data_IF_975377500313
#
_entry.id   IF_975377500313
#
_cell.length_a   1.000
_cell.length_b   1.000
_cell.length_c   1.000
_cell.angle_alpha   90.00
_cell.angle_beta   90.00
_cell.angle_gamma   90.00
#
_symmetry.space_group_name_H-M   'P 1'
#
loop_
_entity.id
_entity.type
_entity.pdbx_description
1 polymer ?
#
# COMPACT_ATOMS: atom_id res chain seq x y z
N UNK A 1 60.95 -17.52 -24.14
CA UNK A 1 59.99 -16.97 -23.23
C UNK A 1 60.21 -15.33 -23.54
N UNK A 2 59.62 -14.95 -24.28
CA UNK A 2 59.53 -13.32 -23.85
C UNK A 2 59.30 -12.75 -22.78
N UNK A 3 59.96 -12.23 -21.51
CA UNK A 3 59.57 -11.27 -20.58
C UNK A 3 59.20 -9.76 -21.54
N UNK A 4 58.01 -9.61 -21.43
CA UNK A 4 57.55 -8.20 -21.35
C UNK A 4 57.29 -7.40 -20.26
N UNK A 5 58.97 -6.45 -19.70
CA UNK A 5 58.72 -5.82 -18.66
C UNK A 5 57.77 -4.99 -18.95
N UNK A 6 56.97 -4.52 -18.09
CA UNK A 6 55.90 -2.93 -18.26
C UNK A 6 56.99 -2.12 -17.41
N UNK A 7 57.39 -1.00 -18.11
CA UNK A 7 58.13 0.03 -17.41
C UNK A 7 56.50 0.92 -16.92
N UNK A 8 56.76 1.00 -15.52
CA UNK A 8 55.69 2.10 -14.84
C UNK A 8 56.10 3.10 -15.46
N UNK A 9 55.02 4.25 -15.48
CA UNK A 9 55.42 5.29 -15.37
C UNK A 9 56.14 6.15 -14.62
N UNK A 10 57.15 7.00 -14.55
CA UNK A 10 57.55 8.37 -13.18
C UNK A 10 56.74 8.41 -12.58
N UNK A 11 56.44 8.58 -11.27
CA UNK A 11 55.53 8.54 -10.18
C UNK A 11 55.21 10.12 -10.26
N UNK A 12 55.77 11.12 -11.03
CA UNK A 12 55.22 12.51 -11.22
C UNK A 12 53.84 12.82 -12.64
N UNK A 13 54.02 11.60 -13.68
CA UNK A 13 53.07 10.87 -14.21
C UNK A 13 52.04 10.68 -13.03
N UNK A 14 51.75 9.56 -12.64
CA UNK A 14 50.89 8.56 -11.58
C UNK A 14 50.19 9.96 -10.81
N UNK A 15 50.87 11.04 -9.99
CA UNK A 15 50.34 12.19 -9.38
C UNK A 15 49.24 12.84 -10.47
N UNK A 16 49.67 13.20 -11.53
CA UNK A 16 49.15 14.17 -12.62
C UNK A 16 47.63 13.41 -13.23
N UNK A 17 48.11 11.81 -13.65
CA UNK A 17 46.82 11.12 -13.74
C UNK A 17 45.46 11.10 -12.47
N UNK A 18 46.39 11.12 -11.37
CA UNK A 18 45.47 10.67 -9.74
C UNK A 18 44.79 12.23 -9.69
N UNK A 19 45.26 12.81 -9.94
CA UNK A 19 44.70 14.51 -9.71
C UNK A 19 43.62 14.82 -10.98
N UNK A 20 43.65 14.35 -12.31
CA UNK A 20 43.01 14.46 -13.22
C UNK A 20 41.76 13.68 -13.59
N UNK A 21 42.15 12.69 -12.78
CA UNK A 21 40.87 11.52 -12.52
C UNK A 21 39.84 12.30 -11.23
N UNK A 22 40.55 12.37 -10.50
CA UNK A 22 39.91 13.24 -9.16
C UNK A 22 38.83 14.73 -9.56
N UNK A 23 40.05 15.09 -10.27
CA UNK A 23 38.90 16.23 -11.23
C UNK A 23 38.03 16.14 -12.20
N UNK A 24 38.26 14.61 -12.65
CA UNK A 24 36.88 14.33 -13.94
C UNK A 24 36.00 13.87 -12.59
N UNK A 25 36.14 12.84 -11.82
CA UNK A 25 35.34 12.99 -10.91
C UNK A 25 34.25 14.11 -10.41
N UNK A 26 34.99 14.71 -9.72
CA UNK A 26 34.14 16.58 -9.16
C UNK A 26 34.03 16.96 -10.56
N UNK A 27 34.23 17.05 -11.55
CA UNK A 27 33.45 17.88 -12.99
C UNK A 27 32.22 16.97 -13.47
N UNK A 28 32.28 15.43 -13.30
CA UNK A 28 30.93 14.88 -13.33
C UNK A 28 30.01 14.48 -11.82
N UNK A 29 30.60 14.89 -11.31
CA UNK A 29 29.70 15.22 -10.48
C UNK A 29 29.02 16.29 -10.37
N UNK A 30 29.78 17.42 -10.42
CA UNK A 30 29.33 18.84 -10.71
C UNK A 30 27.94 19.19 -12.40
N UNK A 31 28.46 18.14 -13.11
CA UNK A 31 27.73 18.28 -13.95
C UNK A 31 26.82 17.18 -14.32
N UNK A 32 26.57 16.24 -13.46
CA UNK A 32 25.19 15.80 -12.61
C UNK A 32 24.24 16.45 -12.36
N UNK A 33 23.29 16.72 -12.42
CA UNK A 33 22.19 17.58 -11.85
C UNK A 33 22.23 17.09 -10.71
N UNK A 34 22.67 17.14 -9.58
CA UNK A 34 22.18 16.98 -8.08
C UNK A 34 21.11 17.48 -8.19
N UNK A 35 20.12 16.27 -8.56
CA UNK A 35 18.56 16.00 -8.79
C UNK A 35 18.43 15.81 -6.87
N UNK A 36 18.62 16.91 -5.92
CA UNK A 36 18.36 16.94 -4.68
C UNK A 36 17.08 17.68 -4.54
N UNK A 37 16.76 17.93 -5.86
CA UNK A 37 14.80 18.31 -5.42
C UNK A 37 13.96 17.17 -5.55
N UNK A 38 13.91 17.31 -4.06
CA UNK A 38 12.63 16.17 -2.93
C UNK A 38 11.74 17.18 -4.24
N UNK A 39 11.26 16.37 -5.66
CA UNK A 39 9.94 16.69 -6.33
C UNK A 39 9.18 15.39 -5.34
N UNK A 40 8.47 16.17 -4.63
CA UNK A 40 6.72 15.65 -4.22
C UNK A 40 6.53 15.41 -5.66
N UNK A 41 6.73 14.28 -6.70
CA UNK A 41 6.41 14.11 -7.59
C UNK A 41 5.13 13.67 -7.53
N UNK A 42 4.13 14.24 -7.89
CA UNK A 42 3.21 13.53 -8.40
C UNK A 42 3.42 12.13 -9.35
N UNK A 43 3.11 11.57 -8.92
CA UNK A 43 3.14 10.48 -10.19
C UNK A 43 2.60 10.51 -10.78
N UNK A 44 2.80 10.31 -12.51
CA UNK A 44 1.76 10.92 -13.39
C UNK A 44 1.47 9.59 -13.51
N UNK A 45 0.10 9.79 -12.75
CA UNK A 45 -1.07 8.35 -13.11
C UNK A 45 -1.67 8.27 -14.19
N UNK A 46 -1.74 7.27 -14.88
CA UNK A 46 -1.79 6.73 -16.46
C UNK A 46 -3.30 7.02 -16.37
N UNK A 47 -3.74 8.05 -17.46
CA UNK A 47 -5.01 8.45 -17.43
C UNK A 47 -5.40 8.32 -19.11
N UNK A 48 -6.22 8.24 -19.37
CA UNK A 48 -6.96 8.32 -21.02
C UNK A 48 -8.29 8.47 -20.82
N UNK A 49 -7.99 9.98 -21.65
CA UNK A 49 -9.68 11.08 -21.57
C UNK A 49 -10.00 11.19 -20.33
N UNK A 50 -8.61 11.43 -19.32
CA UNK A 50 -9.37 12.07 -18.07
C UNK A 50 -9.81 10.61 -17.03
N UNK A 51 -9.76 9.68 -17.34
CA UNK A 51 -9.89 8.92 -16.48
C UNK A 51 -8.88 7.32 -16.15
N UNK A 52 -8.40 7.00 -14.54
CA UNK A 52 -7.23 6.19 -14.92
C UNK A 52 -7.73 4.59 -15.26
N UNK A 53 -6.93 4.22 -15.89
CA UNK A 53 -6.91 3.04 -16.34
C UNK A 53 -6.58 1.64 -15.62
N UNK A 54 -5.87 1.72 -14.62
CA UNK A 54 -5.84 0.72 -13.45
C UNK A 54 -5.46 0.78 -11.83
N UNK A 55 -5.82 0.54 -11.60
CA UNK A 55 -6.33 0.45 -9.91
C UNK A 55 -6.09 -0.67 -9.35
N UNK A 56 -4.74 -0.77 -8.78
CA UNK A 56 -4.16 -1.89 -7.94
C UNK A 56 -4.46 -1.55 -6.30
N UNK A 57 -5.50 -2.79 -5.72
CA UNK A 57 -5.71 -2.74 -4.11
C UNK A 57 -4.59 -4.37 -3.72
N UNK A 58 -3.44 -4.02 -3.68
CA UNK A 58 -2.50 -4.80 -3.02
C UNK A 58 -2.86 -5.42 -1.79
N UNK A 59 -3.72 -5.96 -1.30
CA UNK A 59 -4.36 -6.21 -0.09
C UNK A 59 -4.16 -6.58 0.53
N UNK A 60 -3.63 -6.14 1.87
CA UNK A 60 -3.28 -6.88 3.18
C UNK A 60 -3.93 -7.72 3.83
N UNK A 61 -3.59 -8.97 4.23
CA UNK A 61 -4.85 -10.01 4.99
C UNK A 61 -5.38 -9.54 6.22
N UNK A 62 -6.58 -9.84 6.45
CA UNK A 62 -7.36 -9.26 7.75
C UNK A 62 -7.71 -8.25 8.31
N UNK A 63 -7.48 -7.05 7.25
CA UNK A 63 -8.08 -5.53 7.28
C UNK A 63 -9.10 -5.31 6.95
N UNK A 64 -10.43 -6.45 6.33
CA UNK A 64 -11.72 -6.65 6.10
C UNK A 64 -11.51 -6.11 4.14
N UNK A 65 -10.62 -6.03 4.04
CA UNK A 65 -10.11 -6.56 2.15
C UNK A 65 -11.56 -7.29 1.81
N UNK A 66 -11.87 -8.36 2.82
CA UNK A 66 -13.12 -9.05 1.54
C UNK A 66 -14.07 -8.62 1.49
N UNK A 67 -14.63 -7.51 3.10
CA UNK A 67 -15.84 -6.81 2.82
C UNK A 67 -15.68 -5.43 1.74
N UNK A 68 -14.41 -5.00 1.14
CA UNK A 68 -13.90 -4.31 0.58
C UNK A 68 -14.49 -4.48 -0.84
N UNK A 69 -13.65 -5.49 -1.22
CA UNK A 69 -13.67 -6.35 -2.60
C UNK A 69 -15.03 -7.01 -3.28
N UNK A 70 -16.00 -7.18 -1.87
CA UNK A 70 -16.92 -8.39 -2.37
C UNK A 70 -18.14 -6.80 -2.97
N UNK A 71 -18.31 -6.00 -1.40
CA UNK A 71 -19.20 -4.95 -1.23
C UNK A 71 -19.46 -3.68 -2.01
N UNK A 72 -17.77 -3.85 -2.33
CA UNK A 72 -17.93 -2.43 -3.30
C UNK A 72 -17.38 -3.05 -4.17
N UNK A 73 -16.13 -3.73 -4.72
CA UNK A 73 -15.88 -3.54 -6.24
C UNK A 73 -16.26 -4.24 -6.94
N UNK A 74 -17.00 -5.85 -6.28
CA UNK A 74 -17.76 -6.34 -7.48
C UNK A 74 -18.72 -6.13 -7.11
N UNK A 75 -19.31 -5.51 -6.60
CA UNK A 75 -21.06 -5.00 -6.85
C UNK A 75 -20.84 -3.55 -7.74
N UNK A 76 -20.02 -2.48 -7.55
CA UNK A 76 -19.53 -1.59 -8.14
C UNK A 76 -19.23 -1.32 -10.32
N UNK A 77 -18.57 -2.53 -10.10
CA UNK A 77 -17.93 -2.69 -11.48
C UNK A 77 -18.85 -2.77 -12.33
N UNK A 78 -19.81 -3.65 -12.87
CA UNK A 78 -20.87 -3.36 -14.06
C UNK A 78 -21.15 -1.62 -13.90
N UNK A 79 -21.77 -1.10 -12.90
CA UNK A 79 -22.36 0.17 -12.89
C UNK A 79 -21.22 1.34 -13.61
N UNK A 80 -19.91 1.23 -12.83
CA UNK A 80 -18.78 1.88 -13.41
C UNK A 80 -18.16 1.57 -14.66
N UNK A 81 -18.48 0.40 -15.24
CA UNK A 81 -17.91 -0.03 -16.37
C UNK A 81 -16.63 -0.09 -16.28
N UNK A 82 -16.12 -0.96 -15.46
CA UNK A 82 -14.05 -1.33 -14.92
C UNK A 82 -14.95 -3.20 -14.90
N UNK A 83 -13.24 -3.38 -15.44
CA UNK A 83 -12.88 -5.19 -15.02
C UNK A 83 -12.40 -5.50 -13.95
N UNK A 84 -12.98 -6.27 -13.04
CA UNK A 84 -12.20 -6.95 -11.88
C UNK A 84 -11.34 -8.17 -12.30
N UNK A 85 -10.18 -8.22 -11.96
CA UNK A 85 -8.98 -9.28 -11.70
C UNK A 85 -8.85 -9.77 -10.34
N UNK A 86 -8.49 -10.69 -10.11
CA UNK A 86 -8.33 -11.43 -8.68
C UNK A 86 -6.69 -11.95 -9.18
N UNK A 87 -5.73 -11.45 -8.66
CA UNK A 87 -4.64 -11.67 -8.28
C UNK A 87 -4.40 -13.19 -7.46
N UNK A 88 -4.55 -14.50 -7.92
CA UNK A 88 -4.11 -15.66 -7.12
C UNK A 88 -2.32 -16.04 -7.37
N UNK A 89 -1.64 -14.90 -6.40
CA UNK A 89 -0.46 -15.30 -6.54
C UNK A 89 -0.09 -16.29 -5.96
N UNK A 90 0.69 -17.67 -6.49
CA UNK A 90 1.03 -19.04 -5.91
C UNK A 90 1.10 -18.87 -4.09
N UNK A 91 0.34 -19.81 -3.56
CA UNK A 91 0.85 -20.68 -2.10
C UNK A 91 0.84 -19.23 -1.29
N UNK A 92 -0.34 -18.26 -1.06
CA UNK A 92 0.05 -17.34 -0.26
C UNK A 92 1.43 -16.00 0.36
N UNK A 93 2.88 -16.49 -0.95
CA UNK A 93 3.60 -15.76 -1.01
C UNK A 93 3.23 -14.43 -1.84
N UNK A 94 3.68 -13.24 -0.75
CA UNK A 94 3.39 -11.88 -1.35
C UNK A 94 4.47 -11.22 -1.90
N UNK A 95 5.50 -12.17 -1.74
CA UNK A 95 7.01 -11.40 -2.57
C UNK A 95 6.79 -12.27 -3.79
N UNK A 96 7.58 -11.78 -5.03
CA UNK A 96 7.70 -12.09 -6.13
C UNK A 96 8.97 -12.26 -7.27
N UNK A 97 9.40 -13.11 -7.64
CA UNK A 97 10.91 -13.13 -8.33
C UNK A 97 11.12 -11.88 -8.93
N UNK A 98 11.83 -11.00 -9.54
CA UNK A 98 12.24 -9.84 -10.32
C UNK A 98 11.51 -10.58 -11.85
N UNK A 99 11.74 -11.01 -12.22
CA UNK A 99 11.42 -11.93 -13.89
C UNK A 99 9.58 -11.49 -13.48
N UNK A 100 8.79 -12.32 -12.60
CA UNK A 100 7.38 -12.57 -12.32
C UNK A 100 6.96 -10.96 -12.24
N UNK A 101 7.84 -10.10 -11.65
CA UNK A 101 6.80 -9.14 -11.20
C UNK A 101 7.35 -7.89 -12.31
N UNK A 102 8.11 -8.24 -13.50
CA UNK A 102 8.50 -7.56 -14.88
C UNK A 102 7.53 -8.34 -15.88
N UNK A 103 6.98 -9.67 -15.76
CA UNK A 103 6.22 -10.14 -16.31
C UNK A 103 4.78 -9.59 -15.83
N UNK A 104 4.51 -9.58 -15.14
CA UNK A 104 3.21 -8.69 -14.38
C UNK A 104 2.95 -8.23 -14.64
N UNK A 105 3.75 -6.35 -14.66
CA UNK A 105 3.74 -5.23 -14.52
C UNK A 105 3.27 -5.13 -16.35
N UNK A 106 4.09 -5.75 -17.50
CA UNK A 106 3.95 -5.74 -18.61
C UNK A 106 2.54 -6.19 -19.08
N UNK A 107 2.31 -7.31 -18.59
CA UNK A 107 0.81 -8.34 -18.83
C UNK A 107 0.00 -7.40 -18.42
N UNK A 108 -0.34 -6.74 -17.31
CA UNK A 108 -1.31 -5.59 -16.87
C UNK A 108 -1.57 -4.28 -17.87
N UNK A 109 -0.06 -3.60 -18.12
CA UNK A 109 -0.02 -2.59 -18.57
C UNK A 109 -0.84 -2.91 -19.72
N UNK A 110 -0.22 -3.90 -20.54
CA UNK A 110 -0.76 -3.83 -22.03
C UNK A 110 -2.00 -5.00 -22.63
N UNK A 111 -2.96 -5.36 -22.11
CA UNK A 111 -3.89 -5.63 -21.42
C UNK A 111 -4.98 -4.81 -21.81
N UNK A 112 -5.34 -3.85 -23.28
CA UNK A 112 -5.44 -2.97 -23.20
C UNK A 112 -7.19 -2.69 -23.42
N UNK A 113 -7.47 -3.94 -23.58
CA UNK A 113 -8.94 -4.59 -24.04
C UNK A 113 -9.44 -4.45 -22.57
N UNK A 114 -8.96 -4.55 -21.44
CA UNK A 114 -9.47 -5.42 -19.85
C UNK A 114 -9.40 -4.02 -19.19
N UNK A 115 -9.05 -2.81 -19.88
CA UNK A 115 -9.02 -1.47 -18.97
C UNK A 115 -10.22 -0.64 -19.22
N UNK A 116 -11.01 0.48 -18.81
CA UNK A 116 -10.43 0.08 -17.07
C UNK A 116 -10.44 -1.23 -16.32
N UNK A 117 -9.27 -1.45 -15.49
CA UNK A 117 -9.01 -2.26 -14.28
C UNK A 117 -9.09 -2.41 -13.19
N UNK A 118 -9.85 -3.06 -12.36
CA UNK A 118 -9.52 -3.31 -10.77
C UNK A 118 -8.78 -4.78 -10.83
N UNK A 119 -7.60 -4.44 -9.86
CA UNK A 119 -6.75 -5.67 -9.68
C UNK A 119 -6.66 -5.54 -8.10
N UNK A 120 -7.08 -6.83 -7.65
CA UNK A 120 -6.50 -7.06 -6.31
C UNK A 120 -5.93 -8.48 -5.65
N UNK A 121 -5.15 -8.14 -5.00
CA UNK A 121 -4.80 -9.65 -4.39
C UNK A 121 -3.93 -9.37 -3.13
N UNK A 122 -3.66 -10.78 -2.78
CA UNK A 122 -2.18 -10.38 -2.04
C UNK A 122 -0.88 -10.40 -2.12
N UNK A 123 -0.30 -9.35 -2.51
CA UNK A 123 0.80 -9.27 -2.94
C UNK A 123 1.56 -7.72 -2.42
N UNK A 124 2.77 -7.89 -2.03
CA UNK A 124 3.86 -6.70 -1.84
C UNK A 124 4.03 -5.75 -3.18
N UNK A 125 3.60 -4.55 -2.52
CA UNK A 125 3.77 -3.39 -3.33
C UNK A 125 4.89 -3.68 -4.68
N UNK A 126 4.44 -3.17 -6.01
CA UNK A 126 5.51 -3.37 -7.14
C UNK A 126 5.75 -1.99 -7.46
N UNK A 127 6.38 -1.63 -7.91
CA UNK A 127 7.05 -0.39 -8.67
C UNK A 127 7.05 -0.84 -9.76
N UNK A 128 5.96 -0.12 -10.72
CA UNK A 128 5.90 -0.58 -12.48
C UNK A 128 6.85 0.56 -13.10
N UNK A 129 7.12 1.77 -12.49
CA UNK A 129 8.56 2.67 -12.78
C UNK A 129 9.71 2.28 -12.95
N UNK A 130 10.18 1.13 -12.13
CA UNK A 130 11.35 0.57 -12.24
C UNK A 130 11.26 -0.45 -13.15
N UNK A 131 10.15 -0.79 -14.64
CA UNK A 131 9.96 -1.41 -15.56
C UNK A 131 9.51 -0.59 -16.34
N UNK A 132 9.92 0.96 -16.85
CA UNK A 132 9.93 1.76 -17.23
C UNK A 132 8.35 1.84 -17.59
N UNK A 133 7.62 1.50 -16.64
CA UNK A 133 6.13 1.47 -17.23
C UNK A 133 4.99 2.79 -16.19
N UNK A 134 4.19 3.18 -16.39
CA UNK A 134 3.37 4.33 -15.78
C UNK A 134 3.07 3.50 -14.56
N UNK A 135 3.17 4.39 -14.05
CA UNK A 135 1.75 3.76 -12.43
C UNK A 135 1.40 3.84 -12.30
N UNK A 136 -0.37 2.66 -11.71
CA UNK A 136 -1.16 2.50 -11.53
C UNK A 136 -1.41 3.57 -10.17
N UNK A 137 -2.98 3.29 -10.62
CA UNK A 137 -2.83 4.18 -8.88
C UNK A 137 -3.28 3.12 -7.43
N UNK A 138 -2.80 3.06 -6.66
CA UNK A 138 -2.81 2.16 -5.61
C UNK A 138 -3.75 2.80 -4.59
N UNK A 139 -3.95 1.85 -4.13
CA UNK A 139 -4.86 2.09 -2.85
C UNK A 139 -4.98 0.70 -1.93
N UNK A 140 -5.29 0.74 -0.33
CA UNK A 140 -4.73 -0.11 0.54
C UNK A 140 -6.16 0.49 1.51
N UNK A 141 -5.97 -1.61 2.75
CA UNK A 141 -6.62 -1.02 3.69
C UNK A 141 -5.78 -1.46 4.77
N UNK A 142 -5.21 -0.87 5.98
CA UNK A 142 -4.87 -1.31 7.06
C UNK A 142 -5.13 -1.35 8.45
N UNK A 143 -5.06 -2.59 9.56
CA UNK A 143 -5.86 -2.81 10.39
C UNK A 143 -4.47 -2.59 11.70
N UNK A 144 -5.30 -2.03 12.66
CA UNK A 144 -4.27 -2.20 14.61
C UNK A 144 -3.59 -3.95 14.00
N UNK A 145 -2.66 -3.86 14.21
CA UNK A 145 -1.54 -4.31 14.08
C UNK A 145 -2.03 -5.90 14.90
N UNK A 146 -2.32 -5.62 16.50
CA UNK A 146 -2.54 -6.81 17.52
C UNK A 146 -4.04 -7.56 16.81
N UNK A 147 -4.97 -6.29 16.62
CA UNK A 147 -6.26 -6.61 16.02
C UNK A 147 -6.06 -7.60 14.68
N UNK A 148 -5.24 -7.31 13.99
CA UNK A 148 -5.17 -8.11 12.27
C UNK A 148 -5.09 -9.20 13.17
N UNK A 149 -3.66 -9.77 14.09
CA UNK A 149 -3.07 -10.84 14.37
C UNK A 149 -4.29 -11.41 15.19
N UNK A 150 -5.11 -10.92 15.93
CA UNK A 150 -6.27 -11.82 16.94
C UNK A 150 -7.11 -12.25 15.45
N UNK A 151 -7.40 -11.54 14.56
CA UNK A 151 -8.51 -11.88 13.67
C UNK A 151 -8.33 -12.69 12.70
N UNK A 152 -6.75 -13.29 12.79
CA UNK A 152 -5.75 -14.15 12.13
C UNK A 152 -5.77 -15.40 12.44
N UNK A 153 -5.83 -15.36 13.82
CA UNK A 153 -5.43 -16.25 14.80
C UNK A 153 -6.72 -17.03 14.93
N UNK A 154 -7.86 -16.46 15.60
CA UNK A 154 -9.30 -16.95 15.64
C UNK A 154 -9.82 -17.68 14.36
N UNK A 155 -9.34 -16.36 13.24
CA UNK A 155 -10.07 -16.87 11.99
C UNK A 155 -9.51 -18.41 11.31
N UNK A 156 -8.21 -18.90 12.28
CA UNK A 156 -7.60 -20.13 11.68
C UNK A 156 -8.43 -21.92 11.97
N UNK A 157 -9.11 -21.13 13.34
CA UNK A 157 -9.47 -21.94 14.76
C UNK A 157 -11.15 -22.27 14.13
N UNK A 158 -12.01 -21.05 14.06
CA UNK A 158 -13.26 -20.88 14.04
C UNK A 158 -13.99 -20.46 12.48
N UNK A 159 -13.15 -19.82 11.29
CA UNK A 159 -13.72 -19.52 10.23
C UNK A 159 -14.08 -17.83 10.56
N UNK A 160 -14.94 -17.55 9.72
CA UNK A 160 -15.48 -16.72 9.13
C UNK A 160 -16.89 -17.10 8.76
N UNK A 161 -17.99 -16.08 8.43
CA UNK A 161 -19.18 -16.13 8.39
C UNK A 161 -19.59 -16.10 6.64
N UNK A 162 -18.49 -15.70 6.03
CA UNK A 162 -18.55 -15.89 4.50
C UNK A 162 -18.01 -16.79 4.13
N UNK A 163 -17.44 -18.04 4.26
CA UNK A 163 -17.43 -19.31 4.20
C UNK A 163 -17.44 -20.33 4.81
N UNK A 164 -18.37 -20.77 5.60
CA UNK A 164 -19.49 -21.41 6.14
C UNK A 164 -19.29 -22.92 6.04
N UNK A 165 -18.39 -23.99 6.98
CA UNK A 165 -18.54 -25.39 6.29
C UNK A 165 -16.73 -25.15 5.78
N UNK A 166 -15.95 -24.37 5.32
CA UNK A 166 -14.89 -24.26 5.23
C UNK A 166 -13.79 -25.00 6.51
N UNK A 167 -13.43 -26.08 6.52
CA UNK A 167 -12.43 -26.48 7.56
C UNK A 167 -11.46 -25.99 7.62
N UNK A 168 -10.69 -25.07 8.46
CA UNK A 168 -9.52 -24.24 8.61
C UNK A 168 -8.29 -25.08 8.98
N UNK A 169 -7.05 -24.59 8.98
CA UNK A 169 -5.91 -25.23 9.15
C UNK A 169 -6.05 -25.44 10.98
N UNK A 170 -6.51 -24.72 11.56
CA UNK A 170 -6.24 -25.47 13.05
C UNK A 170 -7.74 -25.49 13.50
N UNK A 171 -8.65 -25.70 12.78
CA UNK A 171 -10.13 -26.12 13.19
C UNK A 171 -10.00 -27.39 14.32
N UNK A 172 -10.88 -27.42 15.27
CA UNK A 172 -10.94 -27.64 16.12
C UNK A 172 -10.09 -27.77 17.73
N UNK A 173 -8.84 -26.57 17.32
CA UNK A 173 -8.54 -26.04 18.39
C UNK A 173 -8.75 -24.82 19.17
N UNK A 174 -9.74 -24.85 20.24
CA UNK A 174 -10.11 -24.26 21.14
C UNK A 174 -9.22 -23.27 21.86
N UNK A 175 -7.82 -23.25 21.61
CA UNK A 175 -6.90 -23.08 22.54
C UNK A 175 -7.55 -20.97 22.43
N UNK A 176 -7.51 -20.82 23.37
CA UNK A 176 -7.40 -18.92 23.58
C UNK A 176 -5.91 -18.28 23.16
N UNK A 177 -6.12 -17.20 22.72
CA UNK A 177 -4.76 -16.33 22.64
C UNK A 177 -3.82 -16.16 23.48
N UNK A 178 -4.51 -16.23 24.71
CA UNK A 178 -3.63 -15.83 26.34
C UNK A 178 -2.77 -17.20 26.79
N UNK A 179 -3.70 -18.04 26.36
CA UNK A 179 -3.32 -19.78 26.46
C UNK A 179 -2.34 -20.07 25.32
N UNK A 180 -2.03 -19.92 24.20
CA UNK A 180 -1.20 -19.40 23.39
C UNK A 180 0.55 -18.62 23.65
N UNK A 181 -0.10 -17.35 23.97
CA UNK A 181 0.86 -16.68 24.65
C UNK A 181 1.80 -17.14 25.62
N UNK A 182 0.92 -17.80 26.63
CA UNK A 182 1.65 -18.69 27.58
C UNK A 182 2.78 -19.19 27.60
N UNK A 183 2.23 -20.47 26.36
CA UNK A 183 3.31 -21.58 26.15
C UNK A 183 4.24 -21.27 25.30
N UNK A 184 4.14 -20.23 24.14
CA UNK A 184 4.98 -19.42 23.28
C UNK A 184 4.73 -19.93 22.21
N UNK A 185 3.54 -20.34 21.60
CA UNK A 185 2.76 -20.60 20.53
C UNK A 185 3.12 -20.50 19.53
N UNK A 186 3.73 -20.74 18.32
CA UNK A 186 3.74 -20.40 16.71
C UNK A 186 2.30 -19.33 16.57
N UNK A 187 1.61 -19.82 16.64
CA UNK A 187 -0.01 -18.79 15.61
C UNK A 187 -0.21 -17.77 16.68
N UNK A 188 0.53 -17.58 17.55
CA UNK A 188 0.21 -16.18 18.57
C UNK A 188 1.51 -15.49 18.77
N UNK A 189 2.45 -16.14 18.08
CA UNK A 189 3.91 -15.16 18.16
C UNK A 189 4.17 -13.80 17.69
N UNK A 190 4.41 -12.61 18.35
CA UNK A 190 4.57 -11.31 18.20
C UNK A 190 5.31 -11.02 16.40
N UNK A 191 6.20 -12.34 15.93
CA UNK A 191 6.94 -12.04 14.84
C UNK A 191 5.50 -12.18 13.78
N UNK A 192 4.38 -12.81 14.18
CA UNK A 192 3.50 -13.00 13.21
C UNK A 192 2.68 -11.35 12.85
N UNK A 193 3.08 -10.33 13.61
CA UNK A 193 2.34 -9.58 13.19
C UNK A 193 3.14 -8.98 12.11
N UNK A 194 3.82 -8.82 12.01
CA UNK A 194 5.35 -8.41 10.66
C UNK A 194 5.16 -8.86 9.11
N UNK A 195 3.67 -7.66 8.80
CA UNK A 195 3.28 -7.95 7.38
C UNK A 195 3.06 -6.96 7.03
N UNK A 196 2.04 -5.94 7.65
CA UNK A 196 1.53 -4.71 6.82
C UNK A 196 2.78 -4.00 6.54
N UNK A 197 4.02 -3.49 7.21
CA UNK A 197 5.45 -2.94 6.67
C UNK A 197 5.74 -3.64 5.51
N UNK A 198 5.87 -5.41 5.21
CA UNK A 198 6.33 -5.34 4.10
C UNK A 198 5.30 -5.48 3.33
N UNK A 199 4.14 -5.86 3.42
CA UNK A 199 3.09 -5.02 2.13
C UNK A 199 3.58 -3.71 1.00
N UNK A 200 3.91 -2.57 2.48
CA UNK A 200 4.09 -1.71 1.90
C UNK A 200 5.12 -1.31 0.99
N UNK A 201 6.41 -1.85 2.02
CA UNK A 201 7.82 -1.65 1.39
C UNK A 201 8.30 -2.53 0.25
N UNK A 202 7.59 -3.51 -0.17
CA UNK A 202 7.67 -3.86 -1.66
C UNK A 202 8.42 -5.22 -1.30
N UNK A 203 8.76 -5.19 -2.57
CA UNK A 203 9.82 -6.78 -3.09
C UNK A 203 11.28 -7.04 -2.89
N UNK A 204 11.56 -5.92 -1.94
CA UNK A 204 13.04 -5.88 -1.52
C UNK A 204 13.56 -7.37 -0.24
N UNK A 205 14.39 -7.51 -0.35
CA UNK A 205 14.86 -8.91 0.55
C UNK A 205 14.44 -7.80 2.01
N UNK A 206 15.24 -6.99 1.96
CA UNK A 206 14.94 -5.83 3.81
C UNK A 206 13.83 -5.95 3.96
N UNK A 207 12.45 -5.92 3.46
CA UNK A 207 11.34 -6.01 3.76
C UNK A 207 10.41 -7.14 4.28
N UNK A 208 11.21 -7.62 4.34
CA UNK A 208 10.97 -9.38 5.04
C UNK A 208 11.68 -9.57 5.94
N UNK A 209 12.85 -8.68 6.02
CA UNK A 209 13.47 -8.64 7.39
C UNK A 209 12.98 -8.47 8.79
N UNK A 210 11.99 -9.59 9.60
CA UNK A 210 11.14 -9.24 10.94
C UNK A 210 12.25 -8.48 11.58
N UNK A 211 11.16 -6.88 12.11
CA UNK A 211 11.64 -6.06 13.20
C UNK A 211 12.72 -4.75 12.18
N UNK A 212 12.76 -5.38 10.81
CA UNK A 212 13.28 -3.97 9.92
C UNK A 212 13.15 -2.64 9.83
N UNK A 213 13.61 -1.94 10.55
CA UNK A 213 13.59 -0.80 10.54
C UNK A 213 13.90 0.86 9.62
N UNK A 214 14.28 0.06 8.50
CA UNK A 214 14.50 0.27 7.00
C UNK A 214 13.50 -0.01 6.29
N UNK A 215 12.50 -1.12 6.50
CA UNK A 215 11.59 -1.79 6.13
C UNK A 215 10.30 -0.83 6.53
N UNK A 216 10.21 -0.20 7.70
CA UNK A 216 9.26 0.39 8.20
C UNK A 216 9.40 2.02 7.41
N UNK A 217 10.21 2.28 7.28
CA UNK A 217 10.53 3.91 6.54
C UNK A 217 10.63 3.58 4.92
N UNK A 218 10.97 2.85 4.65
CA UNK A 218 10.52 2.85 2.75
C UNK A 218 9.18 2.11 2.82
N UNK A 219 8.36 1.18 3.74
CA UNK A 219 7.06 1.55 3.88
C UNK A 219 6.34 2.73 4.08
N UNK A 220 6.52 3.60 4.57
CA UNK A 220 6.08 5.15 5.03
C UNK A 220 6.36 5.49 3.90
N UNK A 221 7.79 5.51 3.09
CA UNK A 221 7.97 6.73 2.00
C UNK A 221 6.75 5.85 0.99
N UNK A 222 6.78 4.64 0.34
CA UNK A 222 5.90 3.97 -0.48
C UNK A 222 4.37 4.62 -0.17
N UNK A 223 3.71 4.50 1.07
CA UNK A 223 3.12 5.46 1.16
C UNK A 223 2.36 6.25 0.52
N UNK A 224 3.19 7.37 1.02
CA UNK A 224 2.73 8.65 1.00
C UNK A 224 2.83 9.05 -0.78
N UNK A 225 4.25 8.10 -1.53
CA UNK A 225 4.58 8.85 -3.10
C UNK A 225 3.59 7.85 -3.93
N UNK A 226 3.33 6.89 -3.30
CA UNK A 226 2.19 5.76 -4.55
C UNK A 226 1.35 5.58 -3.95
N UNK A 227 0.80 5.47 -3.18
CA UNK A 227 -0.88 5.26 -3.00
C UNK A 227 -1.83 6.62 -2.68
N UNK A 228 -2.92 6.57 -3.82
CA UNK A 228 -3.96 7.25 -3.69
C UNK A 228 -4.15 7.76 -2.45
N UNK A 229 -4.83 6.56 -1.70
CA UNK A 229 -5.46 6.26 -0.07
C UNK A 229 -5.34 4.82 0.40
N UNK A 230 -4.50 5.05 1.48
CA UNK A 230 -4.74 3.74 2.48
C UNK A 230 -5.85 4.49 3.63
N UNK A 231 -6.93 3.75 3.55
CA UNK A 231 -7.52 3.70 4.76
C UNK A 231 -7.46 3.00 5.88
N UNK A 232 -8.15 2.26 6.81
CA UNK A 232 -7.79 1.45 8.61
C UNK A 232 -9.48 1.11 8.29
N UNK A 233 -9.26 -0.27 8.48
CA UNK A 233 -10.34 -0.62 8.44
C UNK A 233 -11.32 -0.64 9.60
N UNK A 234 -11.56 0.25 10.48
CA UNK A 234 -12.34 0.96 11.76
C UNK A 234 -13.08 2.05 10.68
N UNK A 235 -12.74 2.54 9.76
CA UNK A 235 -13.20 3.65 9.06
C UNK A 235 -13.26 3.55 7.39
N UNK A 236 -13.87 2.37 7.44
CA UNK A 236 -14.33 1.51 5.71
C UNK A 236 -15.20 2.70 5.07
N UNK A 237 -16.06 3.18 5.96
CA UNK A 237 -17.32 4.21 5.37
C UNK A 237 -16.48 5.32 5.05
N UNK A 238 -15.34 5.78 5.53
CA UNK A 238 -14.86 7.26 5.18
C UNK A 238 -14.09 6.90 3.96
N UNK A 239 -13.28 5.63 3.94
CA UNK A 239 -12.68 5.01 2.92
C UNK A 239 -13.24 5.11 1.96
N UNK A 240 -14.16 4.49 1.73
CA UNK A 240 -15.20 4.46 0.84
C UNK A 240 -15.78 5.80 0.17
N UNK A 241 -16.04 6.83 0.90
CA UNK A 241 -16.43 7.86 0.66
C UNK A 241 -15.06 8.78 -0.46
N UNK A 242 -13.81 8.52 0.23
CA UNK A 242 -12.62 8.91 -0.03
C UNK A 242 -12.29 8.39 -1.65
N UNK A 243 -12.82 7.13 -1.76
CA UNK A 243 -12.43 6.61 -3.10
C UNK A 243 -13.51 7.29 -3.87
N UNK A 244 -14.88 6.99 -3.77
CA UNK A 244 -15.88 7.69 -4.52
C UNK A 244 -15.25 9.48 -5.12
N UNK A 245 -15.01 10.24 -4.17
CA UNK A 245 -14.28 11.54 -4.37
C UNK A 245 -13.04 11.47 -5.26
N UNK A 246 -12.62 10.43 -4.89
CA UNK A 246 -11.13 10.84 -5.11
C UNK A 246 -10.95 10.24 -7.57
N UNK A 247 -11.45 8.89 -7.26
CA UNK A 247 -11.51 7.83 -8.25
C UNK A 247 -13.29 7.96 -8.58
N UNK A 248 -14.23 8.76 -9.32
CA UNK A 248 -15.05 8.45 -9.23
C UNK A 248 -15.43 7.43 -10.64
N UNK A 249 -14.21 7.66 -11.44
CA UNK A 249 -14.82 6.41 -12.38
C UNK A 249 -14.98 5.05 -12.38
N UNK A 250 -14.06 4.50 -10.89
CA UNK A 250 -14.36 3.79 -10.28
C UNK A 250 -15.58 3.18 -9.39
N UNK A 251 -15.40 3.86 -8.63
CA UNK A 251 -16.86 4.30 -7.69
C UNK A 251 -17.70 5.45 -6.85
N UNK A 252 -18.21 5.98 -8.06
CA UNK A 252 -19.39 6.84 -7.94
C UNK A 252 -21.03 5.86 -7.35
N UNK A 253 -21.20 6.36 -6.46
CA UNK A 253 -22.16 5.61 -5.65
C UNK A 253 -22.14 4.98 -4.76
N UNK A 254 -20.18 4.61 -4.78
CA UNK A 254 -20.28 3.62 -3.65
C UNK A 254 -20.69 3.94 -2.05
N UNK A 255 -20.75 4.97 -1.37
CA UNK A 255 -21.12 5.62 -0.45
C UNK A 255 -22.25 5.28 -0.01
N UNK A 256 -23.26 5.21 -1.07
CA UNK A 256 -24.73 5.50 -0.94
C UNK A 256 -24.96 3.72 -1.04
N UNK A 257 -23.95 3.03 -1.71
CA UNK A 257 -24.11 1.72 -2.25
C UNK A 257 -24.07 1.47 -0.51
N UNK A 258 -22.34 1.54 -0.03
CA UNK A 258 -21.87 0.80 1.53
C UNK A 258 -22.68 0.86 2.61
N UNK A 259 -23.68 2.01 2.84
CA UNK A 259 -24.82 3.11 3.30
C UNK A 259 -26.22 1.92 3.66
N UNK A 260 -26.31 1.42 2.40
CA UNK A 260 -27.68 0.46 1.95
C UNK A 260 -27.19 -1.33 2.62
N UNK A 261 -26.01 -1.87 2.41
CA UNK A 261 -25.56 -2.97 2.71
C UNK A 261 -26.47 -3.02 4.03
N UNK A 262 -26.43 -4.80 4.69
CA UNK A 262 -27.18 -5.43 5.86
C UNK A 262 -26.17 -5.07 6.75
N UNK A 263 -25.85 -5.59 7.75
CA UNK A 263 -24.59 -5.82 9.00
C UNK A 263 -23.94 -6.93 8.29
N UNK A 264 -24.63 -8.20 8.10
CA UNK A 264 -23.80 -9.11 7.43
C UNK A 264 -22.85 -8.74 6.23
N UNK A 265 -23.53 -8.13 5.43
CA UNK A 265 -22.82 -7.98 4.11
C UNK A 265 -21.81 -6.40 4.16
N UNK A 266 -22.52 -5.88 4.99
CA UNK A 266 -20.73 -4.68 5.76
C UNK A 266 -20.01 -5.52 6.46
N UNK A 267 -20.16 -6.31 6.89
CA UNK A 267 -19.14 -7.05 8.12
C UNK A 267 -18.43 -8.81 7.66
N UNK A 268 -18.58 -9.00 6.25
CA UNK A 268 -18.65 -10.10 5.90
C UNK A 268 -17.70 -11.29 6.23
N UNK A 269 -16.10 -10.64 7.18
CA UNK A 269 -15.49 -11.86 7.50
C UNK A 269 -15.47 -11.61 9.16
N UNK A 270 -16.50 -11.08 9.58
CA UNK A 270 -16.34 -11.31 11.15
C UNK A 270 -15.95 -12.49 11.56
N UNK A 271 -14.84 -12.49 12.34
CA UNK A 271 -14.22 -13.58 12.87
C UNK A 271 -15.07 -14.41 14.63
N UNK A 272 -15.52 -15.60 14.12
CA UNK A 272 -16.18 -16.08 15.07
C UNK A 272 -15.64 -16.55 16.69
N UNK A 273 -15.99 -15.93 17.79
CA UNK A 273 -15.57 -16.51 19.15
C UNK A 273 -14.44 -15.99 19.07
N UNK A 274 -14.19 -14.64 18.67
CA UNK A 274 -13.24 -13.90 19.22
C UNK A 274 -13.18 -13.64 20.66
N UNK A 275 -11.86 -13.95 21.69
CA UNK A 275 -11.81 -13.47 22.64
C UNK A 275 -10.98 -12.52 23.10
N UNK A 276 -11.05 -11.75 23.71
CA UNK A 276 -9.95 -10.07 24.07
C UNK A 276 -9.05 -10.52 24.80
N UNK A 277 -8.03 -10.30 24.44
CA UNK A 277 -6.62 -10.85 25.33
C UNK A 277 -7.18 -10.15 26.64
N UNK A 278 -6.03 -10.96 27.59
CA UNK A 278 -5.75 -10.49 29.15
C UNK A 278 -4.76 -9.33 29.00
N UNK A 279 -5.10 -7.80 30.48
CA UNK A 279 -3.88 -7.43 30.19
C UNK A 279 -2.64 -7.75 30.17
N UNK A 280 -2.48 -8.51 30.75
CA UNK A 280 -0.69 -9.57 30.77
C UNK A 280 -0.57 -9.84 29.36
N UNK A 281 -1.42 -10.70 28.76
CA UNK A 281 -0.90 -10.90 27.54
C UNK A 281 -0.61 -9.49 26.23
N UNK A 282 -1.83 -8.45 26.78
CA UNK A 282 -1.07 -6.99 25.77
C UNK A 282 -0.06 -6.90 26.18
N UNK A 283 0.41 -6.19 27.64
CA UNK A 283 1.54 -5.99 28.08
C UNK A 283 2.54 -6.64 27.46
N UNK A 284 3.03 -7.73 27.75
CA UNK A 284 3.72 -8.80 26.80
C UNK A 284 3.78 -8.82 25.16
N UNK A 285 2.71 -8.63 24.71
CA UNK A 285 2.71 -8.31 22.84
C UNK A 285 2.64 -6.91 23.05
N UNK A 286 2.84 -5.83 23.61
CA UNK A 286 2.80 -4.74 23.48
C UNK A 286 4.33 -4.00 23.61
N UNK A 287 5.59 -4.69 24.34
CA UNK A 287 6.45 -4.63 24.90
C UNK A 287 7.11 -5.06 23.45
N UNK A 288 7.16 -5.88 22.48
CA UNK A 288 7.95 -6.77 21.29
C UNK A 288 8.56 -5.46 20.33
N UNK A 289 9.09 -5.42 19.91
CA UNK A 289 9.78 -4.24 18.74
C UNK A 289 8.70 -4.55 17.48
N UNK A 290 8.68 -5.81 17.33
CA UNK A 290 7.78 -6.12 15.93
C UNK A 290 6.32 -5.26 16.05
N UNK A 291 6.16 -5.04 17.38
CA UNK A 291 4.68 -4.57 17.31
C UNK A 291 4.86 -3.16 17.57
N UNK A 292 5.90 -3.03 17.87
CA UNK A 292 6.18 -1.29 18.22
C UNK A 292 6.19 -0.98 17.07
N UNK A 293 6.81 -1.10 16.05
CA UNK A 293 7.49 -0.76 14.30
C UNK A 293 6.16 -0.89 13.94
N UNK A 294 5.54 -1.89 13.60
CA UNK A 294 4.03 -2.48 12.94
C UNK A 294 3.26 -1.30 13.78
N UNK A 295 2.92 -1.14 15.00
CA UNK A 295 2.15 -0.04 15.51
C UNK A 295 2.61 1.45 14.82
N UNK A 296 3.69 2.17 14.77
CA UNK A 296 4.57 3.16 14.28
C UNK A 296 3.69 3.24 12.75
N UNK A 297 4.18 2.03 11.99
CA UNK A 297 3.09 1.93 11.11
C UNK A 297 2.21 2.57 10.69
N UNK A 298 1.45 1.88 11.66
CA UNK A 298 -0.20 1.70 11.52
C UNK A 298 -0.71 3.68 12.19
N UNK A 299 -0.16 4.18 13.03
CA UNK A 299 -0.53 5.35 13.50
C UNK A 299 0.13 6.19 12.67
N UNK A 300 1.46 6.52 11.89
CA UNK A 300 1.61 7.31 10.89
C UNK A 300 0.87 6.96 9.41
N UNK A 301 0.12 6.12 9.12
CA UNK A 301 -0.84 5.87 8.25
C UNK A 301 -2.51 6.31 8.87
N UNK A 302 -2.53 5.87 9.63
CA UNK A 302 -3.59 6.59 10.15
C UNK A 302 -3.87 8.38 10.12
N UNK A 303 -2.49 8.69 10.76
CA UNK A 303 -2.53 10.39 10.69
C UNK A 303 -2.75 10.89 9.15
N UNK A 304 -1.88 10.08 8.40
CA UNK A 304 -2.00 10.69 6.50
C UNK A 304 -3.73 10.24 6.43
N UNK A 305 -4.19 9.26 6.72
CA UNK A 305 -5.71 9.38 6.70
C UNK A 305 -6.73 10.41 6.91
N UNK A 306 -6.25 10.68 8.35
CA UNK A 306 -7.15 11.71 8.74
C UNK A 306 -6.90 13.04 8.38
N UNK A 307 -5.22 13.59 7.74
CA UNK A 307 -5.02 15.05 6.81
C UNK A 307 -5.89 14.73 5.49
N UNK A 308 -6.00 13.92 5.03
CA UNK A 308 -6.55 13.48 3.95
C UNK A 308 -8.08 13.89 3.60
N UNK A 309 -8.96 13.72 4.61
CA UNK A 309 -9.89 13.37 5.17
C UNK A 309 -10.47 14.09 5.39
N UNK A 310 -9.82 15.37 6.62
CA UNK A 310 -10.07 16.56 6.79
C UNK A 310 -9.91 17.60 6.03
N UNK A 311 -9.35 17.43 4.67
CA UNK A 311 -9.32 17.81 3.71
C UNK A 311 -10.09 17.85 2.65
N UNK A 312 -10.22 16.61 2.62
CA UNK A 312 -11.41 16.41 1.46
C UNK A 312 -13.22 16.75 2.00
N UNK A 313 -13.23 16.43 3.57
CA UNK A 313 -14.39 16.86 3.79
C UNK A 313 -14.29 18.57 4.40
N UNK A 314 -13.18 19.39 4.11
CA UNK A 314 -13.27 20.75 4.84
C UNK A 314 -13.22 20.96 5.73
N UNK A 315 -12.89 19.91 6.84
CA UNK A 315 -12.87 19.88 8.55
C UNK A 315 -13.95 19.25 9.38
N UNK A 316 -15.20 19.46 8.66
CA UNK A 316 -16.40 18.70 8.86
C UNK A 316 -16.45 17.33 9.73
N UNK A 317 -15.85 16.58 8.89
CA UNK A 317 -15.22 14.94 9.44
C UNK A 317 -16.66 14.34 9.05
N UNK A 318 -17.26 14.60 7.94
CA UNK A 318 -18.69 14.03 7.72
C UNK A 318 -18.02 13.11 5.96
N UNK A 319 -18.56 12.30 6.16
CA UNK A 319 -17.62 11.28 4.73
C UNK A 319 -18.36 12.28 3.54
N UNK A 320 -20.51 11.97 3.80
CA UNK A 320 -20.74 12.71 2.51
C UNK A 320 -20.39 13.89 1.85
N UNK A 321 -19.57 14.75 2.84
CA UNK A 321 -19.33 15.72 2.69
C UNK A 321 -17.55 15.83 1.50
N UNK A 322 -16.90 14.41 1.24
CA UNK A 322 -15.99 14.74 0.89
C UNK A 322 -16.67 14.13 -0.66
N UNK A 323 -17.59 13.16 -0.69
CA UNK A 323 -18.23 12.85 -1.83
C UNK A 323 -18.95 14.40 -2.49
N UNK A 324 -19.53 15.26 -1.45
CA UNK A 324 -20.52 16.38 -1.82
C UNK A 324 -19.19 17.48 -2.52
N UNK A 325 -18.44 17.37 -2.32
CA UNK A 325 -17.09 18.53 -2.67
C UNK A 325 -16.11 18.21 -3.99
N UNK A 326 -16.37 17.03 -4.11
CA UNK A 326 -15.63 16.39 -5.39
C UNK A 326 -16.34 16.75 -6.51
N UNK A 327 -18.16 17.00 -6.26
CA UNK A 327 -18.93 17.48 -7.15
C UNK A 327 -19.18 18.75 -7.42
N UNK A 328 -18.47 19.48 -6.80
CA UNK A 328 -18.35 20.95 -7.30
C UNK A 328 -17.42 21.26 -8.02
N UNK A 329 -18.22 22.12 -9.38
CA UNK A 329 -17.52 22.81 -10.19
C UNK A 329 -17.28 23.95 -9.93
N UNK A 330 -15.73 24.60 -9.51
CA UNK A 330 -15.56 25.62 -9.90
C UNK A 330 -15.26 26.29 -10.97
N UNK A 331 -15.67 27.49 -11.77
CA UNK A 331 -15.40 28.46 -12.40
C UNK A 331 -14.21 29.30 -12.38
N UNK A 332 -13.01 29.95 -12.30
CA UNK A 332 -12.32 30.67 -12.10
C UNK A 332 -11.82 31.46 -13.15
N UNK A 333 -11.84 32.54 -13.48
CA UNK A 333 -11.06 33.47 -14.83
C UNK A 333 -10.30 34.42 -14.18
N UNK A 334 -9.03 33.76 -14.64
CA UNK A 334 -7.95 34.37 -14.42
C UNK A 334 -7.60 35.68 -15.34
N UNK A 335 -7.47 36.80 -14.93
CA UNK A 335 -7.20 38.04 -15.82
C UNK A 335 -5.58 37.94 -15.89
N UNK A 336 -4.77 37.61 -16.69
CA UNK A 336 -3.45 38.05 -16.23
C UNK A 336 -2.80 39.69 -16.40
N UNK A 337 -2.59 40.26 -15.17
CA UNK A 337 -2.23 41.57 -15.03
C UNK A 337 -1.17 41.80 -16.30
N UNK A 338 -1.52 43.16 -16.71
CA UNK A 338 -1.00 43.60 -18.26
C UNK A 338 0.27 43.90 -17.56
N UNK A 339 1.68 44.14 -17.85
CA UNK A 339 2.60 44.87 -16.61
C UNK A 339 2.73 46.43 -17.36
N UNK A 340 2.82 46.08 -18.66
CA UNK A 340 2.46 47.42 -19.33
C UNK A 340 1.23 48.57 -19.21
N UNK A 341 0.45 48.09 -18.17
CA UNK A 341 -0.68 49.37 -18.25
C UNK A 341 -0.84 50.36 -16.78
N UNK A 342 0.84 50.65 -16.58
CA UNK A 342 1.09 51.38 -15.56
C UNK A 342 2.34 52.65 -16.84
N UNK A 343 1.77 53.28 -17.67
CA UNK A 343 2.29 54.40 -18.31
C UNK A 343 1.27 55.34 -18.28
#
# INVERSE_FOLDING_TARGET
>A
PFHVMIRLPPPGHLLTALVLFMLLIFYVDYRLPQSSTVSYGRSRITVDGGRPRIVVYNRVPKTASTTFTNAIAYDMFKENSFNVVHLNITKNRYVMSLRDQGDLVRNLTDWRERQPLFIHGHVAFIDFERFGLAPPIYINLIREPLERLLSHYYFLRYGDNYRVGLKRARAGNNETFDECISRSGHDCDPTQMWLQIPYFCGQHPFCSEIGSRQALEQAKRTLVDKYLIVGVSDRIRDTVAMLEATIPSFFRGALKHFDSLDETRAHLRNTRKKVPPSSQTLYLVHSTEVYKLEREFYDFALAHFDGLFKKATNGSGRAEDAVAMASQYHFEKIKPVNPYRTL
#
